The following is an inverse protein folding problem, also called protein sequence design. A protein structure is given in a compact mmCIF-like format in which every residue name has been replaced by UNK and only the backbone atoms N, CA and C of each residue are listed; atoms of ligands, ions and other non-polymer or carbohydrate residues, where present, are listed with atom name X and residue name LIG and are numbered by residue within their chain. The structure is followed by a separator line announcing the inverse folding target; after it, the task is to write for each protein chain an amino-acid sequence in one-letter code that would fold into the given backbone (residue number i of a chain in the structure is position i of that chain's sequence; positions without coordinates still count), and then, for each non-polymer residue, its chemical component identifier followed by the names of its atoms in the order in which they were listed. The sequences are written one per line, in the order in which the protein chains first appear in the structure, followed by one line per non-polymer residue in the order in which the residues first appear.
data_IF_026586964469
#
_entry.id   IF_026586964469
#
_cell.length_a   1.000
_cell.length_b   1.000
_cell.length_c   1.000
_cell.angle_alpha   90.00
_cell.angle_beta   90.00
_cell.angle_gamma   90.00
#
_symmetry.space_group_name_H-M   'P 1'
#
loop_
_entity.id
_entity.type
_entity.pdbx_description
1 polymer ?
#
# COMPACT_ATOMS: atom_id res chain seq x y z
N UNK A 1 2.45 -9.83 17.96
CA UNK A 1 2.35 -8.54 17.61
C UNK A 1 3.69 -8.49 16.58
N UNK A 2 3.67 -8.05 15.03
CA UNK A 2 4.73 -8.28 14.42
C UNK A 2 5.55 -6.87 14.44
N UNK A 3 6.41 -6.29 14.95
CA UNK A 3 6.84 -5.24 14.81
C UNK A 3 7.96 -5.02 13.67
N UNK A 4 7.48 -3.95 12.64
CA UNK A 4 8.44 -3.63 11.77
C UNK A 4 9.16 -2.72 11.75
N UNK A 5 10.12 -2.47 11.88
CA UNK A 5 11.37 -1.34 12.03
C UNK A 5 12.11 -1.16 10.84
N UNK A 6 12.22 -0.09 10.24
CA UNK A 6 12.63 0.32 9.37
C UNK A 6 14.20 0.53 9.66
N UNK A 7 15.04 0.32 9.79
CA UNK A 7 16.64 0.62 10.51
C UNK A 7 17.78 0.56 9.80
N UNK A 8 18.35 0.38 8.78
CA UNK A 8 18.87 0.35 8.20
C UNK A 8 18.77 1.85 7.29
N UNK A 9 19.90 2.65 7.59
CA UNK A 9 20.38 3.84 7.31
C UNK A 9 20.26 3.67 5.69
N UNK A 10 20.70 2.80 4.38
CA UNK A 10 20.39 3.07 3.40
C UNK A 10 19.32 2.51 2.75
N UNK A 11 18.07 2.23 3.75
CA UNK A 11 17.06 2.16 3.43
C UNK A 11 16.31 0.93 2.14
N UNK A 12 17.11 0.46 2.38
CA UNK A 12 17.37 -1.33 1.48
C UNK A 12 16.53 -2.37 2.07
N UNK A 13 16.28 -2.48 3.56
CA UNK A 13 16.18 -3.70 4.09
C UNK A 13 15.02 -3.11 5.26
N UNK A 14 14.02 -4.16 5.43
CA UNK A 14 13.15 -4.51 6.23
C UNK A 14 13.47 -5.19 7.12
N UNK A 15 13.25 -4.86 8.49
CA UNK A 15 13.68 -5.63 9.45
C UNK A 15 12.25 -6.00 10.21
N UNK A 16 11.56 -7.53 10.45
CA UNK A 16 10.46 -7.71 11.15
C UNK A 16 10.76 -8.64 11.83
N UNK A 17 10.16 -8.53 13.15
CA UNK A 17 10.46 -8.94 14.49
C UNK A 17 8.59 -9.45 14.71
N UNK A 18 8.79 -10.86 14.75
CA UNK A 18 7.87 -12.18 14.87
C UNK A 18 7.32 -12.33 16.28
N UNK A 19 6.52 -12.15 16.91
CA UNK A 19 6.13 -12.45 18.27
C UNK A 19 6.75 -14.02 18.79
N UNK A 20 6.86 -14.70 17.62
CA UNK A 20 7.68 -16.16 18.48
C UNK A 20 9.08 -16.10 18.63
N UNK A 21 9.57 -15.12 18.55
CA UNK A 21 10.83 -14.72 18.94
C UNK A 21 12.10 -14.66 17.66
N UNK A 22 11.67 -14.81 16.34
CA UNK A 22 11.91 -14.98 15.07
C UNK A 22 12.46 -13.60 14.50
N UNK A 23 13.69 -12.84 14.29
CA UNK A 23 13.25 -11.81 13.47
C UNK A 23 14.05 -11.87 12.00
N UNK A 24 13.51 -11.77 11.21
CA UNK A 24 13.67 -11.45 10.14
C UNK A 24 14.00 -10.54 9.12
N UNK A 25 15.02 -10.48 8.06
CA UNK A 25 15.17 -9.31 6.78
C UNK A 25 14.83 -9.41 6.27
N UNK A 26 13.87 -8.74 5.15
CA UNK A 26 13.27 -8.61 3.74
C UNK A 26 13.89 -7.34 3.24
N UNK A 27 14.01 -7.51 1.83
CA UNK A 27 14.54 -6.38 1.33
C UNK A 27 13.57 -5.72 0.99
N UNK A 28 13.44 -3.92 1.00
CA UNK A 28 12.69 -3.06 0.59
C UNK A 28 12.00 -2.81 -1.14
N UNK A 29 13.29 -2.98 -1.76
CA UNK A 29 12.89 -3.59 -3.29
C UNK A 29 12.96 -5.16 -3.60
N UNK A 30 11.99 -5.94 -3.31
CA UNK A 30 12.05 -7.48 -3.81
C UNK A 30 12.89 -7.85 -5.37
N UNK A 31 12.78 -6.74 -5.96
CA UNK A 31 13.83 -7.41 -7.40
C UNK A 31 15.09 -6.80 -7.71
N UNK A 32 15.25 -5.79 -6.66
CA UNK A 32 16.76 -5.07 -6.62
C UNK A 32 17.82 -6.48 -5.87
N UNK A 33 19.02 -6.14 -7.00
CA UNK A 33 19.96 -7.25 -6.09
C UNK A 33 20.81 -5.62 -5.53
N UNK A 34 21.30 -6.57 -4.44
CA UNK A 34 23.00 -5.29 -3.86
C UNK A 34 24.13 -5.60 -4.31
N UNK A 35 24.45 -6.49 -4.92
CA UNK A 35 25.61 -6.43 -5.82
C UNK A 35 25.92 -5.55 -6.78
N UNK A 36 27.41 -4.78 -7.04
CA UNK A 36 27.41 -4.16 -7.90
C UNK A 36 27.27 -4.15 -9.03
N UNK A 37 26.56 -3.13 -9.99
CA UNK A 37 26.40 -3.00 -10.80
C UNK A 37 27.01 -2.68 -12.23
N UNK A 38 26.79 -3.13 -13.18
CA UNK A 38 27.66 -2.33 -14.66
C UNK A 38 26.94 -0.91 -14.71
N UNK A 39 27.27 -0.42 -15.30
CA UNK A 39 27.34 1.06 -16.09
C UNK A 39 26.01 0.48 -16.95
N UNK A 40 26.23 -0.39 -17.59
CA UNK A 40 25.46 -0.67 -18.97
C UNK A 40 23.71 -1.71 -18.19
N UNK A 41 24.30 -2.19 -16.90
CA UNK A 41 23.45 -3.19 -16.41
C UNK A 41 22.40 -1.89 -15.40
N UNK A 42 23.13 -1.08 -14.81
CA UNK A 42 22.48 0.14 -14.20
C UNK A 42 21.53 0.89 -15.03
N UNK A 43 21.94 1.36 -16.36
CA UNK A 43 21.26 1.97 -17.33
C UNK A 43 20.19 1.18 -17.83
N UNK A 44 19.67 0.24 -17.92
CA UNK A 44 19.36 -0.60 -18.56
C UNK A 44 17.65 -0.78 -17.15
N UNK A 45 18.00 -1.20 -16.36
CA UNK A 45 17.47 -1.23 -14.99
C UNK A 45 16.72 0.11 -14.81
N UNK A 46 17.19 1.45 -15.33
CA UNK A 46 16.94 2.91 -14.88
C UNK A 46 15.95 3.05 -16.06
N UNK A 47 16.07 2.88 -17.32
CA UNK A 47 15.18 2.89 -18.61
C UNK A 47 14.32 1.96 -18.32
N UNK A 48 14.13 0.54 -17.93
CA UNK A 48 12.99 -0.47 -17.12
C UNK A 48 11.89 0.22 -16.47
N UNK A 49 12.64 0.52 -15.68
CA UNK A 49 11.60 1.34 -14.11
C UNK A 49 10.80 2.27 -14.93
N UNK A 50 11.83 3.41 -15.78
CA UNK A 50 11.14 4.67 -15.94
C UNK A 50 9.77 4.16 -17.07
N UNK A 51 9.92 2.86 -17.93
CA UNK A 51 9.43 2.35 -18.70
C UNK A 51 7.65 1.94 -18.06
N UNK A 52 8.32 1.03 -17.21
CA UNK A 52 7.08 0.35 -16.44
C UNK A 52 6.43 1.82 -15.61
N UNK A 53 6.86 3.14 -15.51
CA UNK A 53 6.40 4.21 -14.52
C UNK A 53 5.07 4.78 -15.72
N UNK A 54 6.07 4.80 -17.13
CA UNK A 54 5.25 5.51 -17.90
C UNK A 54 3.75 5.22 -18.44
N UNK A 55 4.12 3.53 -17.99
CA UNK A 55 2.94 2.68 -18.81
C UNK A 55 1.96 2.08 -17.86
N UNK A 56 2.41 2.86 -16.70
CA UNK A 56 1.32 1.93 -15.17
C UNK A 56 0.29 2.29 -15.88
N UNK A 57 -0.29 2.89 -16.41
CA UNK A 57 -2.00 2.91 -16.04
C UNK A 57 -2.69 2.05 -17.52
N UNK A 58 -2.12 1.33 -17.88
CA UNK A 58 -2.33 0.28 -19.18
C UNK A 58 -2.67 -0.60 -18.20
N UNK A 59 -3.88 -1.82 -18.18
CA UNK A 59 -4.65 -2.37 -17.71
C UNK A 59 -4.05 -3.60 -17.43
N UNK A 60 -3.43 -4.38 -18.67
CA UNK A 60 -2.35 -5.66 -18.84
C UNK A 60 -1.47 -5.14 -17.83
N UNK A 61 -0.05 -4.41 -17.76
CA UNK A 61 0.52 -3.87 -16.81
C UNK A 61 0.23 -3.97 -15.48
N UNK A 62 -0.47 -2.87 -15.63
CA UNK A 62 -1.48 -2.79 -13.91
C UNK A 62 -1.90 -4.22 -13.52
N UNK A 63 -2.06 -5.20 -14.47
CA UNK A 63 -2.43 -6.01 -13.62
C UNK A 63 -1.77 -7.18 -13.00
N UNK A 64 -0.60 -7.45 -14.52
CA UNK A 64 1.08 -7.68 -13.97
C UNK A 64 1.26 -7.36 -12.45
N UNK A 65 1.56 -6.29 -12.69
CA UNK A 65 2.19 -5.51 -11.51
C UNK A 65 1.66 -5.49 -10.41
N UNK A 66 0.56 -5.55 -10.13
CA UNK A 66 -0.63 -5.97 -8.58
C UNK A 66 -0.39 -7.10 -8.45
N UNK A 67 -0.36 -8.26 -8.90
CA UNK A 67 -0.74 -9.47 -8.92
C UNK A 67 0.29 -10.35 -7.82
N UNK A 68 -0.42 -10.80 -6.69
CA UNK A 68 0.54 -11.15 -5.70
C UNK A 68 -0.27 -12.45 -4.89
N UNK A 69 0.01 -13.35 -4.79
CA UNK A 69 -0.17 -14.23 -4.01
C UNK A 69 -0.35 -14.13 -2.64
N UNK A 70 -1.57 -13.80 -1.65
CA UNK A 70 -1.92 -14.14 -0.35
C UNK A 70 -2.60 -15.21 0.06
N UNK A 71 -2.56 -15.35 1.31
CA UNK A 71 -2.88 -16.47 2.07
C UNK A 71 -4.48 -16.28 2.09
N UNK A 72 -5.55 -17.34 2.20
CA UNK A 72 -6.71 -16.88 1.87
C UNK A 72 -7.46 -16.58 2.65
N UNK A 73 -7.15 -16.57 4.20
CA UNK A 73 -7.47 -15.95 4.86
C UNK A 73 -7.71 -14.16 4.94
N UNK A 74 -6.29 -13.73 4.63
CA UNK A 74 -6.03 -12.56 4.50
C UNK A 74 -6.83 -11.86 3.44
N UNK A 75 -6.65 -12.70 2.33
CA UNK A 75 -7.82 -11.99 1.01
C UNK A 75 -9.04 -11.97 1.33
N UNK A 76 -9.73 -12.66 1.94
CA UNK A 76 -11.31 -13.01 2.67
C UNK A 76 -11.25 -11.49 3.14
N UNK A 77 -10.27 -11.43 4.13
CA UNK A 77 -10.57 -10.22 5.00
C UNK A 77 -11.03 -8.91 4.40
N UNK A 78 -9.45 -8.95 3.18
CA UNK A 78 -9.98 -7.58 2.56
C UNK A 78 -10.91 -7.50 1.75
N UNK A 79 -11.44 -8.69 0.93
CA UNK A 79 -13.15 -8.19 0.41
C UNK A 79 -14.01 -7.40 1.04
N UNK A 80 -13.97 -8.60 2.38
CA UNK A 80 -14.95 -8.03 3.07
C UNK A 80 -14.79 -6.62 3.79
N UNK A 81 -13.39 -6.33 3.91
CA UNK A 81 -13.46 -4.77 4.52
C UNK A 81 -13.79 -3.76 3.42
N UNK A 82 -13.54 -4.22 2.24
CA UNK A 82 -13.85 -3.31 0.99
C UNK A 82 -15.22 -3.26 0.45
N UNK A 83 -16.20 -4.38 1.13
CA UNK A 83 -17.28 -4.16 1.07
C UNK A 83 -17.70 -3.10 2.46
N UNK A 84 -17.48 -3.52 3.41
CA UNK A 84 -17.70 -2.23 4.41
C UNK A 84 -17.69 -1.13 4.20
N UNK A 85 -16.36 -0.63 3.71
CA UNK A 85 -16.05 0.68 3.22
C UNK A 85 -17.08 0.92 1.79
N UNK A 86 -17.27 0.31 1.07
CA UNK A 86 -18.09 0.59 0.43
C UNK A 86 -19.47 0.56 0.77
N UNK A 87 -20.42 0.31 1.84
CA UNK A 87 -21.25 0.51 2.15
C UNK A 87 -21.59 1.38 3.16
N UNK A 88 -20.76 1.67 3.44
CA UNK A 88 -20.31 3.09 4.85
C UNK A 88 -20.58 4.03 3.25
N UNK A 89 -19.60 4.69 2.68
CA UNK A 89 -19.78 5.41 1.66
C UNK A 89 -20.74 5.43 0.91
N UNK A 90 -22.02 4.63 0.37
CA UNK A 90 -23.05 4.87 0.11
C UNK A 90 -24.03 4.96 0.52
N UNK A 91 -23.50 5.26 1.98
CA UNK A 91 -25.19 5.01 3.25
C UNK A 91 -24.95 6.55 3.51
N UNK A 92 -23.25 7.37 3.09
CA UNK A 92 -22.52 8.69 3.60
C UNK A 92 -23.42 9.76 2.36
N UNK A 93 -23.18 8.84 1.19
CA UNK A 93 -23.62 9.33 -0.37
C UNK A 93 -25.13 9.73 -0.35
N UNK A 94 -25.83 8.99 0.54
CA UNK A 94 -27.53 8.10 0.41
C UNK A 94 -28.20 9.69 1.30
N UNK A 95 -27.33 9.69 2.89
CA UNK A 95 -27.80 10.83 3.76
C UNK A 95 -27.31 12.25 3.23
N UNK A 96 -26.68 12.07 1.91
CA UNK A 96 -25.97 13.49 1.56
C UNK A 96 -27.35 13.58 0.80
N UNK A 97 -27.38 13.02 -0.35
CA UNK A 97 -28.61 13.34 -1.54
C UNK A 97 -29.62 13.51 -0.78
N UNK A 98 -30.01 12.88 0.45
CA UNK A 98 -31.82 13.31 0.84
C UNK A 98 -31.61 14.09 2.06
N UNK A 99 -30.77 15.07 2.36
CA UNK A 99 -30.93 16.33 3.33
C UNK A 99 -30.52 17.43 3.04
N UNK A 100 -31.77 18.11 3.59
CA UNK A 100 -31.70 19.39 3.23
C UNK A 100 -30.48 20.53 3.29
N UNK A 101 -29.59 20.02 4.07
CA UNK A 101 -28.24 20.47 4.79
C UNK A 101 -27.31 19.81 4.17
N UNK A 102 -26.64 20.87 3.15
CA UNK A 102 -25.20 19.92 2.26
C UNK A 102 -24.00 19.63 3.18
N UNK A 103 -23.54 18.80 4.29
CA UNK A 103 -22.50 18.78 5.14
C UNK A 103 -21.15 18.83 4.02
N UNK A 104 -20.12 19.38 4.47
CA UNK A 104 -19.36 19.64 3.99
C UNK A 104 -18.26 18.58 3.77
N UNK A 105 -17.55 18.02 2.91
CA UNK A 105 -16.77 16.50 3.22
C UNK A 105 -15.67 16.82 3.87
N UNK A 106 -15.23 16.45 5.31
CA UNK A 106 -14.14 16.05 6.47
C UNK A 106 -13.60 15.48 5.74
N UNK A 107 -12.07 15.77 5.58
CA UNK A 107 -11.02 15.20 5.14
C UNK A 107 -10.53 13.76 6.23
N UNK A 108 -10.34 12.62 5.60
CA UNK A 108 -10.04 11.35 6.25
C UNK A 108 -9.31 11.42 7.07
N UNK A 109 -8.09 12.34 7.01
CA UNK A 109 -7.21 13.12 7.56
C UNK A 109 -7.51 13.49 8.98
N UNK A 110 -8.33 14.44 9.12
CA UNK A 110 -9.10 15.32 10.14
C UNK A 110 -9.93 14.24 11.03
N UNK A 111 -10.68 12.92 10.39
CA UNK A 111 -10.93 12.32 11.29
C UNK A 111 -10.21 11.05 12.00
N UNK A 112 -9.08 11.13 11.95
CA UNK A 112 -7.85 10.73 12.97
C UNK A 112 -7.41 11.32 13.56
N UNK A 113 -7.25 12.75 13.88
CA UNK A 113 -7.18 13.48 15.09
C UNK A 113 -8.12 13.37 15.77
N UNK A 114 -8.38 12.45 16.63
CA UNK A 114 -8.95 12.94 18.08
C UNK A 114 -9.45 13.61 18.67
N UNK A 115 -8.25 14.73 18.48
CA UNK A 115 -8.20 15.68 20.02
C UNK A 115 -8.70 17.01 19.55
N UNK A 116 -9.24 16.81 18.29
CA UNK A 116 -10.62 18.29 17.99
C UNK A 116 -12.42 17.79 18.57
N UNK A 117 -12.60 16.90 19.18
CA UNK A 117 -14.48 16.45 19.27
C UNK A 117 -14.21 17.47 21.14
N UNK A 118 -14.62 18.76 20.80
CA UNK A 118 -15.72 19.59 22.02
C UNK A 118 -16.94 19.10 21.95
#
# INVERSE_FOLDING_TARGET
MFTIQNECKDNNYVLSGSDDGNIRLWRSNASSRGGIKSAKERQKLQYDEALKRRYAHMPEIRRIKRHRHLPKAIKKAGEIKGEEIKALKRREENVRKNSKVVKPRRSEREKMVLATEK
#
